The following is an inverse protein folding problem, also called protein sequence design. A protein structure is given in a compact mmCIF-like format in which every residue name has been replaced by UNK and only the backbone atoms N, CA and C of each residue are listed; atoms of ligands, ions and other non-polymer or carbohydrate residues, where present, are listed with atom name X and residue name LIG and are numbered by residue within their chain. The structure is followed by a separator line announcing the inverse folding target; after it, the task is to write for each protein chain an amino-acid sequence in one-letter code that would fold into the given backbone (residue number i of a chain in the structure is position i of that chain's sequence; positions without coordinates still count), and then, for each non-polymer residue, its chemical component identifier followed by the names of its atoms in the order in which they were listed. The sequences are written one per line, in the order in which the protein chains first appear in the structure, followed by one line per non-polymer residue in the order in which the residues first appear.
data_IF_294004745153
#
_entry.id   IF_294004745153
#
_cell.length_a   1.000
_cell.length_b   1.000
_cell.length_c   1.000
_cell.angle_alpha   90.00
_cell.angle_beta   90.00
_cell.angle_gamma   90.00
#
_symmetry.space_group_name_H-M   'P 1'
#
loop_
_entity.id
_entity.type
_entity.pdbx_description
1 polymer ?
#
# COMPACT_ATOMS: atom_id res chain seq x y z
N UNK A 1 -55.77 8.67 19.74
CA UNK A 1 -54.95 7.25 19.42
C UNK A 1 -54.12 7.89 18.56
N UNK A 2 -52.80 8.76 19.05
CA UNK A 2 -51.67 8.85 17.69
C UNK A 2 -50.71 8.15 17.47
N UNK A 3 -49.93 7.29 16.24
CA UNK A 3 -49.24 6.14 16.05
C UNK A 3 -47.73 6.85 16.60
N UNK A 4 -46.63 5.85 17.09
CA UNK A 4 -45.43 6.25 17.32
C UNK A 4 -44.79 6.33 16.32
N UNK A 5 -43.73 7.06 15.64
CA UNK A 5 -43.17 6.59 14.72
C UNK A 5 -42.22 5.61 14.64
N UNK A 6 -41.48 5.25 14.08
CA UNK A 6 -40.83 3.85 13.48
C UNK A 6 -39.71 4.10 14.42
N UNK A 7 -39.35 2.93 15.31
CA UNK A 7 -37.81 3.38 15.96
C UNK A 7 -36.51 3.36 14.87
N UNK A 8 -36.01 4.52 14.78
CA UNK A 8 -34.54 4.59 14.11
C UNK A 8 -34.11 3.21 14.54
N UNK A 9 -33.71 2.70 13.59
CA UNK A 9 -32.68 1.63 13.72
C UNK A 9 -31.13 1.85 13.92
N UNK A 10 -30.79 1.62 15.04
CA UNK A 10 -29.65 2.18 15.10
C UNK A 10 -28.72 2.23 13.64
N UNK A 11 -27.33 2.40 13.82
CA UNK A 11 -26.53 2.18 12.15
C UNK A 11 -26.36 0.81 12.60
N UNK A 12 -26.12 -0.27 11.63
CA UNK A 12 -25.72 -1.31 11.38
C UNK A 12 -24.02 -1.03 11.36
N UNK A 13 -23.84 -1.33 12.85
CA UNK A 13 -21.83 -1.20 12.86
C UNK A 13 -22.23 -2.36 12.43
N UNK A 14 -22.04 -2.65 11.02
CA UNK A 14 -21.07 -3.93 10.38
C UNK A 14 -19.86 -3.33 10.83
N UNK A 15 -19.13 -5.10 10.86
CA UNK A 15 -17.52 -5.33 11.35
C UNK A 15 -16.32 -4.14 10.63
N UNK A 16 -15.89 -3.33 11.21
CA UNK A 16 -15.52 -2.36 10.49
C UNK A 16 -14.21 -3.27 11.02
N UNK A 17 -14.04 -4.17 10.35
CA UNK A 17 -12.64 -5.41 9.98
C UNK A 17 -11.11 -4.88 9.98
N UNK A 18 -10.29 -4.67 10.90
CA UNK A 18 -9.01 -4.22 11.01
C UNK A 18 -8.43 -3.18 9.85
N UNK A 19 -8.17 -2.10 10.76
CA UNK A 19 -6.97 -1.34 10.50
C UNK A 19 -5.40 -2.37 10.06
N UNK A 20 -5.08 -2.96 10.17
CA UNK A 20 -3.61 -3.65 10.48
C UNK A 20 -2.32 -3.62 9.42
N UNK A 21 -2.63 -2.20 8.80
CA UNK A 21 -1.09 -1.82 8.23
C UNK A 21 -0.18 -1.71 9.16
N UNK A 22 0.56 -2.54 9.74
CA UNK A 22 2.33 -1.96 10.17
C UNK A 22 3.19 -1.78 9.28
N UNK A 23 3.94 -0.80 9.95
CA UNK A 23 4.56 -0.43 9.07
C UNK A 23 6.06 -0.22 9.60
N UNK A 24 7.08 -0.33 9.06
CA UNK A 24 8.69 -0.49 9.37
C UNK A 24 9.71 -0.09 8.62
N UNK A 25 10.40 1.24 9.34
CA UNK A 25 11.16 2.12 7.76
C UNK A 25 12.23 1.86 8.19
N UNK A 26 13.93 1.06 7.66
CA UNK A 26 14.83 1.05 8.01
C UNK A 26 15.70 1.80 7.13
N UNK A 27 16.47 2.24 7.76
CA UNK A 27 17.52 3.36 6.41
C UNK A 27 18.71 2.63 6.31
N UNK A 28 19.10 1.97 5.41
CA UNK A 28 20.38 1.70 4.56
C UNK A 28 21.21 2.17 4.27
N UNK A 29 22.50 2.48 4.00
CA UNK A 29 23.66 2.83 3.44
C UNK A 29 22.82 4.18 2.34
N UNK A 30 22.15 3.61 1.49
CA UNK A 30 21.62 3.88 0.04
C UNK A 30 20.19 3.89 -0.12
N UNK A 31 19.60 2.90 0.92
CA UNK A 31 18.28 2.21 0.20
C UNK A 31 17.56 2.60 1.80
N UNK A 32 16.21 2.76 0.96
CA UNK A 32 15.43 2.65 2.72
C UNK A 32 14.20 1.54 2.18
N UNK A 33 14.06 0.96 3.35
CA UNK A 33 13.28 -0.48 3.22
C UNK A 33 12.05 -0.33 3.96
N UNK A 34 11.08 -0.29 3.44
CA UNK A 34 9.55 -0.06 4.26
C UNK A 34 8.80 -1.47 4.72
N UNK A 35 8.55 -2.54 5.28
CA UNK A 35 7.86 -3.36 5.68
C UNK A 35 6.54 -3.05 6.04
N UNK A 36 6.07 -3.99 5.00
CA UNK A 36 4.58 -4.17 4.96
C UNK A 36 3.81 -5.17 5.87
N UNK A 37 2.89 -5.30 6.33
CA UNK A 37 2.50 -6.15 6.94
C UNK A 37 0.76 -5.73 6.92
N UNK A 38 0.10 -6.94 6.66
CA UNK A 38 -1.35 -7.01 7.00
C UNK A 38 -1.62 -6.56 5.26
N UNK A 39 -3.54 -5.71 5.53
CA UNK A 39 -3.62 -5.57 3.94
C UNK A 39 -3.59 -4.07 3.21
N UNK A 40 -3.29 -4.22 2.18
CA UNK A 40 -3.37 -2.39 1.15
C UNK A 40 -4.27 -2.64 0.61
N UNK A 41 -5.36 -1.65 1.53
CA UNK A 41 -6.89 -1.46 1.30
C UNK A 41 -6.58 0.04 0.77
N UNK A 42 -7.17 1.23 0.19
CA UNK A 42 -7.86 2.10 -0.09
C UNK A 42 -7.63 3.19 0.95
N UNK A 43 -8.04 2.26 2.01
CA UNK A 43 -8.04 3.42 4.03
C UNK A 43 -6.38 3.11 4.13
N UNK A 44 -5.53 2.24 3.73
CA UNK A 44 -4.15 1.91 4.31
C UNK A 44 -3.43 2.45 3.28
N UNK A 45 -3.85 3.00 1.96
CA UNK A 45 -3.33 3.59 0.83
C UNK A 45 -3.23 4.81 1.36
N UNK A 46 -3.84 5.61 1.79
CA UNK A 46 -3.62 6.83 1.99
C UNK A 46 -3.00 7.17 2.92
N UNK A 47 -2.70 6.29 4.21
CA UNK A 47 -1.87 6.39 5.43
C UNK A 47 -0.53 6.01 4.75
N UNK A 48 -0.22 5.08 3.66
CA UNK A 48 1.36 4.75 3.34
C UNK A 48 1.61 5.86 2.27
N UNK A 49 0.76 6.36 1.60
CA UNK A 49 0.83 7.56 0.52
C UNK A 49 1.68 8.73 1.27
N UNK A 50 1.35 9.20 2.49
CA UNK A 50 1.67 10.05 3.01
C UNK A 50 3.27 9.76 3.65
N UNK A 51 3.22 8.64 4.35
CA UNK A 51 4.60 8.22 4.71
C UNK A 51 5.90 8.06 3.54
N UNK A 52 5.02 7.68 2.47
CA UNK A 52 6.44 7.35 1.25
C UNK A 52 6.30 8.49 0.53
N UNK A 53 5.46 9.94 0.45
CA UNK A 53 5.61 10.96 0.23
C UNK A 53 6.57 11.61 0.88
N UNK A 54 6.29 12.00 2.13
CA UNK A 54 7.29 12.54 3.23
C UNK A 54 8.85 11.71 2.73
N UNK A 55 8.92 9.89 3.35
CA UNK A 55 10.31 9.58 2.65
C UNK A 55 10.71 10.35 1.20
N UNK A 56 10.29 10.40 0.30
CA UNK A 56 10.97 11.15 -0.74
C UNK A 56 10.96 12.64 -0.73
N UNK A 57 10.22 13.39 0.37
CA UNK A 57 10.44 15.02 0.52
C UNK A 57 11.77 14.97 0.85
N UNK A 58 11.96 14.25 2.17
CA UNK A 58 13.36 13.93 2.50
C UNK A 58 14.54 13.48 2.34
N UNK A 59 14.29 13.35 0.35
CA UNK A 59 15.61 12.83 -0.33
C UNK A 59 15.78 11.46 -0.34
N UNK A 60 15.37 10.29 0.03
CA UNK A 60 15.11 9.03 0.35
C UNK A 60 14.86 9.07 -1.28
N UNK A 61 15.75 8.39 -2.31
CA UNK A 61 15.42 8.42 -3.61
C UNK A 61 15.61 7.03 -4.09
N UNK A 62 15.82 5.75 -3.09
CA UNK A 62 16.17 4.55 -3.35
C UNK A 62 14.62 4.03 -2.75
N UNK A 63 13.52 3.75 -2.61
CA UNK A 63 12.83 2.58 -1.48
C UNK A 63 12.14 1.30 -2.00
N UNK A 64 12.70 0.76 -1.39
CA UNK A 64 12.51 -0.95 -1.27
C UNK A 64 11.15 -1.19 -0.46
N UNK A 65 9.91 -1.48 -0.77
CA UNK A 65 8.70 -1.97 -0.35
C UNK A 65 8.55 -3.56 -0.20
N UNK A 66 8.87 -4.10 1.12
CA UNK A 66 9.13 -5.21 1.39
C UNK A 66 7.67 -5.82 1.60
N UNK A 67 7.20 -6.31 1.30
CA UNK A 67 5.09 -7.23 0.59
C UNK A 67 5.62 -8.98 1.42
N UNK A 68 6.27 -8.71 1.94
CA UNK A 68 6.64 -10.37 2.34
C UNK A 68 5.65 -10.77 3.20
N UNK A 69 4.81 -9.61 4.00
CA UNK A 69 3.56 -10.06 5.31
C UNK A 69 2.24 -9.40 4.52
N UNK A 70 2.61 -9.34 3.67
CA UNK A 70 1.02 -8.52 3.09
C UNK A 70 0.08 -9.35 2.42
N UNK A 71 -1.49 -9.38 3.03
CA UNK A 71 -2.38 -9.93 2.67
C UNK A 71 -2.78 -9.78 1.52
N UNK A 72 -3.22 -8.57 1.30
CA UNK A 72 -4.23 -8.02 0.07
C UNK A 72 -3.56 -6.70 -0.31
N UNK A 73 -3.65 -7.05 -1.69
CA UNK A 73 -3.46 -5.68 -2.27
C UNK A 73 -4.62 -4.95 -3.21
N UNK A 74 -5.72 -4.28 -3.05
CA UNK A 74 -6.74 -3.81 -4.20
C UNK A 74 -6.61 -3.06 -5.11
N UNK A 75 -7.44 -2.16 -6.03
CA UNK A 75 -6.69 -1.35 -7.01
C UNK A 75 -6.20 0.57 -6.72
N UNK A 76 -6.60 0.68 -5.20
CA UNK A 76 -5.98 1.81 -4.65
C UNK A 76 -4.85 1.45 -4.35
N UNK A 77 -4.49 0.41 -3.45
CA UNK A 77 -2.68 0.15 -3.33
C UNK A 77 -2.06 0.21 -4.38
N UNK A 78 -2.34 -0.48 -5.45
CA UNK A 78 -1.78 -0.51 -6.58
C UNK A 78 -1.41 1.30 -7.82
N UNK A 79 -2.37 1.37 -7.25
CA UNK A 79 -2.49 3.45 -7.77
C UNK A 79 -1.36 4.36 -7.04
N UNK A 80 -1.84 3.75 -5.81
CA UNK A 80 -0.81 4.42 -4.82
C UNK A 80 0.81 3.67 -5.26
N UNK A 81 0.94 3.01 -5.48
CA UNK A 81 2.66 2.53 -5.30
C UNK A 81 3.13 2.89 -6.95
N UNK A 82 2.10 3.56 -8.04
CA UNK A 82 2.37 3.63 -8.90
C UNK A 82 2.63 5.05 -8.88
N UNK A 83 1.63 6.30 -8.43
CA UNK A 83 1.71 7.42 -7.94
C UNK A 83 3.36 7.27 -7.53
N UNK A 84 3.88 6.67 -6.27
CA UNK A 84 5.12 6.64 -5.94
C UNK A 84 6.01 6.70 -6.64
N UNK A 85 6.20 5.68 -7.27
CA UNK A 85 7.11 5.21 -7.98
C UNK A 85 7.43 6.28 -9.19
N UNK A 86 6.24 6.95 -9.88
CA UNK A 86 6.22 8.44 -10.88
C UNK A 86 7.59 9.55 -10.26
N UNK A 87 6.53 9.89 -8.98
CA UNK A 87 6.84 11.05 -7.93
C UNK A 87 8.57 10.70 -8.07
N UNK A 88 8.91 9.39 -7.60
CA UNK A 88 10.38 8.86 -7.25
C UNK A 88 11.17 9.27 -8.89
N UNK A 89 10.37 8.72 -9.96
CA UNK A 89 11.00 8.83 -11.62
C UNK A 89 11.74 10.66 -11.64
N UNK A 90 10.58 11.47 -11.22
CA UNK A 90 11.07 12.80 -11.60
C UNK A 90 12.36 12.92 -10.77
N UNK A 91 12.90 12.53 -9.81
CA UNK A 91 14.32 12.76 -9.01
C UNK A 91 15.11 11.44 -9.25
N UNK A 92 14.97 11.20 -10.28
CA UNK A 92 15.78 10.04 -10.82
C UNK A 92 16.27 9.08 -9.31
N UNK A 93 14.88 8.71 -8.72
CA UNK A 93 14.71 7.45 -7.43
C UNK A 93 13.74 6.28 -8.40
N UNK A 94 13.98 5.37 -7.87
CA UNK A 94 13.38 4.30 -8.24
C UNK A 94 12.41 3.39 -6.89
N UNK A 95 11.42 3.17 -6.58
CA UNK A 95 9.94 2.50 -5.92
C UNK A 95 11.06 0.29 -6.40
N UNK A 96 11.21 -0.50 -5.72
CA UNK A 96 10.94 -1.45 -6.13
C UNK A 96 10.43 -2.22 -5.31
N UNK A 97 9.30 -3.30 -5.25
CA UNK A 97 8.81 -4.28 -4.51
C UNK A 97 9.55 -5.61 -4.73
N UNK A 98 9.77 -6.34 -3.11
CA UNK A 98 10.06 -7.54 -2.82
C UNK A 98 9.35 -8.68 -2.37
N UNK A 99 9.11 -9.69 -1.85
CA UNK A 99 8.54 -10.48 -0.91
C UNK A 99 7.13 -10.96 -1.49
N UNK A 100 6.71 -10.15 -2.71
CA UNK A 100 5.31 -9.64 -2.71
C UNK A 100 4.82 -11.39 -3.05
N UNK A 101 3.73 -11.44 -2.54
CA UNK A 101 2.91 -13.15 -2.13
C UNK A 101 2.59 -13.13 -3.59
N UNK A 102 3.24 -14.79 -3.70
CA UNK A 102 2.28 -15.78 -5.41
C UNK A 102 1.20 -14.89 -5.88
N UNK A 103 0.13 -14.35 -4.63
CA UNK A 103 -1.07 -14.16 -5.79
C UNK A 103 -1.00 -13.20 -6.37
N UNK A 104 -0.57 -12.02 -5.14
CA UNK A 104 -0.09 -10.74 -5.66
C UNK A 104 0.86 -10.52 -6.94
N UNK A 105 1.75 -11.00 -6.84
CA UNK A 105 2.77 -11.63 -8.35
C UNK A 105 1.85 -11.66 -9.43
N UNK A 106 1.31 -12.66 -9.25
CA UNK A 106 0.19 -12.94 -10.72
C UNK A 106 -0.45 -11.59 -11.03
N UNK A 107 -1.90 -11.19 -10.15
CA UNK A 107 -2.48 -10.06 -9.99
C UNK A 107 -1.31 -8.55 -11.16
N UNK A 108 -0.11 -8.49 -10.60
CA UNK A 108 1.07 -7.37 -10.64
C UNK A 108 1.41 -7.94 -12.28
N UNK A 109 1.99 -9.14 -12.39
CA UNK A 109 2.19 -9.82 -14.17
C UNK A 109 0.53 -9.49 -14.96
N UNK A 110 -0.51 -9.69 -14.49
CA UNK A 110 -1.41 -9.38 -15.56
C UNK A 110 -2.16 -8.04 -16.28
N UNK A 111 -1.43 -7.31 -14.62
CA UNK A 111 -1.68 -6.06 -14.74
C UNK A 111 -0.59 -4.88 -16.02
N UNK A 112 0.35 -6.15 -16.07
CA UNK A 112 1.75 -5.69 -17.01
C UNK A 112 2.33 -4.46 -15.77
N UNK A 113 2.24 -4.51 -14.28
CA UNK A 113 3.34 -3.71 -13.41
C UNK A 113 4.45 -4.31 -13.09
N UNK A 114 4.47 -5.45 -13.17
CA UNK A 114 5.44 -6.60 -13.06
C UNK A 114 7.10 -5.97 -12.95
N UNK A 115 7.27 -5.83 -14.34
CA UNK A 115 8.13 -4.84 -15.02
C UNK A 115 8.63 -3.24 -14.27
N UNK A 116 7.49 -2.45 -14.19
CA UNK A 116 7.19 -1.00 -13.39
C UNK A 116 7.67 -1.18 -12.05
N UNK A 117 7.75 -2.45 -11.10
CA UNK A 117 7.93 -2.50 -9.61
C UNK A 117 9.01 -3.25 -9.53
N UNK A 118 10.05 -3.40 -10.70
CA UNK A 118 10.81 -4.74 -10.72
C UNK A 118 10.78 -6.07 -10.02
N UNK A 119 9.61 -6.53 -9.99
CA UNK A 119 9.03 -7.48 -9.76
C UNK A 119 9.43 -9.04 -10.63
N UNK A 120 10.68 -9.40 -10.46
CA UNK A 120 11.14 -10.31 -11.31
C UNK A 120 10.83 -11.51 -10.76
N UNK A 121 10.16 -12.78 -12.06
CA UNK A 121 10.13 -14.38 -11.51
C UNK A 121 11.44 -14.36 -11.17
N UNK A 122 11.73 -15.17 -9.70
CA UNK A 122 12.83 -16.11 -8.93
C UNK A 122 12.87 -17.29 -10.06
#
# INVERSE_FOLDING_TARGET
MRPLPPASLPPAVLPSRAVDLKLVVGSGTEQTIVTLVGDLTMSTACILGGVLTELVDEGHRFLILDASALDSCDGAGWNLLLGIRWRLATVSGHLRIIGLPPRLARLCTQMELAEVFGVGAA
#
